data_IF_296273737148
#
_entry.id   IF_296273737148
#
_cell.length_a   1.000
_cell.length_b   1.000
_cell.length_c   1.000
_cell.angle_alpha   90.00
_cell.angle_beta   90.00
_cell.angle_gamma   90.00
#
_symmetry.space_group_name_H-M   'P 1'
#
loop_
_entity.id
_entity.type
_entity.pdbx_description
1 polymer ?
#
# COMPACT_ATOMS: atom_id res chain seq x y z
N UNK A 1 -13.95 -60.09 1.49
CA UNK A 1 -13.99 -59.13 0.93
C UNK A 1 -14.95 -57.78 1.31
N UNK A 2 -14.76 -57.41 2.41
CA UNK A 2 -15.15 -56.34 3.13
C UNK A 2 -13.96 -55.46 4.07
N UNK A 3 -13.08 -55.99 4.75
CA UNK A 3 -11.64 -55.15 5.06
C UNK A 3 -11.57 -54.32 3.97
N UNK A 4 -10.67 -54.86 2.83
CA UNK A 4 -9.84 -54.21 1.97
C UNK A 4 -10.93 -52.75 1.97
N UNK A 5 -12.05 -52.19 1.60
CA UNK A 5 -12.72 -51.52 1.35
C UNK A 5 -12.52 -50.48 2.19
N UNK A 6 -12.37 -50.32 3.50
CA UNK A 6 -12.09 -49.75 5.03
C UNK A 6 -10.60 -48.88 4.57
N UNK A 7 -10.12 -49.53 4.46
CA UNK A 7 -8.44 -48.94 4.18
C UNK A 7 -8.17 -47.57 3.33
N UNK A 8 -9.26 -48.08 2.13
CA UNK A 8 -8.73 -47.36 1.11
C UNK A 8 -9.63 -46.27 1.62
N UNK A 9 -10.73 -46.10 2.16
CA UNK A 9 -11.67 -45.07 2.78
C UNK A 9 -10.88 -44.15 3.70
N UNK A 10 -10.13 -45.07 4.71
CA UNK A 10 -9.20 -44.25 5.76
C UNK A 10 -8.10 -43.02 4.82
N UNK A 11 -7.78 -43.74 3.94
CA UNK A 11 -6.29 -43.20 3.20
C UNK A 11 -6.63 -42.37 2.38
N UNK A 12 -8.00 -41.79 2.02
CA UNK A 12 -8.38 -40.77 1.01
C UNK A 12 -8.84 -39.86 2.01
N UNK A 13 -9.87 -40.15 3.14
CA UNK A 13 -9.94 -39.11 3.66
C UNK A 13 -8.55 -38.61 4.58
N UNK A 14 -7.52 -39.30 4.83
CA UNK A 14 -6.26 -38.85 5.30
C UNK A 14 -5.23 -38.05 4.28
N UNK A 15 -5.50 -38.52 3.20
CA UNK A 15 -4.97 -37.25 1.97
C UNK A 15 -5.45 -36.31 1.70
N UNK A 16 -6.72 -36.19 1.78
CA UNK A 16 -7.56 -35.39 1.22
C UNK A 16 -7.83 -34.12 2.39
N UNK A 17 -7.31 -34.48 3.46
CA UNK A 17 -7.32 -33.24 4.75
C UNK A 17 -6.20 -32.34 4.27
N UNK A 18 -5.23 -32.68 4.55
CA UNK A 18 -3.94 -31.84 4.36
C UNK A 18 -3.78 -31.07 2.29
N UNK A 19 -4.91 -31.97 1.75
CA UNK A 19 -4.67 -31.07 0.33
C UNK A 19 -6.12 -29.92 0.59
N UNK A 20 -7.31 -30.38 1.23
CA UNK A 20 -8.26 -28.94 1.31
C UNK A 20 -7.16 -27.70 2.28
N UNK A 21 -6.57 -28.15 3.28
CA UNK A 21 -6.02 -27.41 3.79
C UNK A 21 -5.22 -26.39 2.68
N UNK A 22 -4.03 -26.80 2.65
CA UNK A 22 -3.50 -26.16 1.16
C UNK A 22 -4.26 -25.33 0.25
N UNK A 23 -5.27 -25.88 -0.23
CA UNK A 23 -6.51 -25.39 -1.12
C UNK A 23 -6.78 -24.07 -0.35
N UNK A 24 -7.02 -24.29 0.96
CA UNK A 24 -7.59 -23.18 1.77
C UNK A 24 -6.33 -21.67 1.62
N UNK A 25 -5.35 -22.53 2.29
CA UNK A 25 -4.28 -21.25 1.96
C UNK A 25 -4.05 -20.69 1.17
N UNK A 26 -3.71 -21.80 -0.41
CA UNK A 26 -3.87 -21.14 -1.39
C UNK A 26 -4.50 -20.07 -2.14
N UNK A 27 -6.00 -20.29 -1.55
CA UNK A 27 -7.27 -19.39 -1.69
C UNK A 27 -7.30 -18.09 -0.75
N UNK A 28 -6.69 -18.51 0.21
CA UNK A 28 -6.66 -17.16 1.27
C UNK A 28 -5.45 -15.82 0.77
N UNK A 29 -4.44 -17.00 0.53
CA UNK A 29 -3.16 -16.26 -0.35
C UNK A 29 -3.30 -15.78 -1.48
N UNK A 30 -4.06 -16.27 -2.41
CA UNK A 30 -4.40 -15.52 -3.80
C UNK A 30 -5.54 -14.55 -3.22
N UNK A 31 -6.73 -14.21 -2.48
CA UNK A 31 -7.58 -13.47 -2.16
C UNK A 31 -6.58 -12.29 -1.53
N UNK A 32 -5.61 -12.41 -0.74
CA UNK A 32 -5.02 -11.18 -0.32
C UNK A 32 -4.36 -10.96 -1.07
N UNK A 33 -3.46 -11.28 -2.18
CA UNK A 33 -2.40 -10.88 -3.27
C UNK A 33 -3.90 -9.91 -4.41
N UNK A 34 -4.66 -10.51 -4.23
CA UNK A 34 -5.99 -9.56 -5.54
C UNK A 34 -6.09 -8.78 -4.57
N UNK A 35 -6.51 -8.34 -3.34
CA UNK A 35 -6.54 -7.23 -2.14
C UNK A 35 -5.66 -6.22 -3.02
N UNK A 36 -4.89 -6.71 -2.54
CA UNK A 36 -3.18 -6.02 -2.68
C UNK A 36 -2.83 -5.52 -3.91
N UNK A 37 -3.52 -5.88 -4.95
CA UNK A 37 -3.42 -5.38 -6.25
C UNK A 37 -4.23 -4.51 -6.58
N UNK A 38 -5.54 -4.34 -6.20
CA UNK A 38 -6.25 -3.56 -6.67
C UNK A 38 -5.97 -2.72 -5.38
N UNK A 39 -5.64 -2.34 -4.32
CA UNK A 39 -5.77 -1.76 -3.52
C UNK A 39 -4.53 -0.67 -4.32
N UNK A 40 -3.78 -1.61 -5.26
CA UNK A 40 -1.94 -0.65 -5.37
C UNK A 40 -2.69 -0.04 -7.20
N UNK A 41 -3.68 -0.55 -7.57
CA UNK A 41 -4.15 -0.04 -8.56
C UNK A 41 -5.06 1.06 -8.68
N UNK A 42 -5.48 1.11 -7.70
CA UNK A 42 -6.53 2.28 -7.00
C UNK A 42 -5.36 3.59 -6.20
N UNK A 43 -4.67 2.69 -5.54
CA UNK A 43 -3.78 4.38 -5.24
C UNK A 43 -2.77 4.64 -6.69
N UNK A 44 -2.57 4.13 -7.79
CA UNK A 44 -1.83 4.40 -8.87
C UNK A 44 -3.08 5.32 -9.74
N UNK A 45 -3.99 4.48 -9.85
CA UNK A 45 -4.88 6.14 -10.27
C UNK A 45 -5.27 7.04 -10.03
N UNK A 46 -5.04 7.15 -8.00
CA UNK A 46 -5.58 8.39 -7.43
C UNK A 46 -4.31 8.96 -7.74
N UNK A 47 -3.31 8.46 -7.95
CA UNK A 47 -1.80 9.39 -7.63
C UNK A 47 -1.81 10.60 -8.75
N UNK A 48 -2.28 10.51 -10.17
CA UNK A 48 -2.35 11.63 -11.26
C UNK A 48 -3.71 12.73 -10.09
N UNK A 49 -4.17 12.61 -9.46
CA UNK A 49 -4.94 13.24 -8.45
C UNK A 49 -4.86 13.98 -7.34
N UNK A 50 -4.03 13.66 -6.84
CA UNK A 50 -2.71 13.86 -5.59
C UNK A 50 -2.16 14.51 -5.95
N UNK A 51 -1.35 14.20 -7.21
CA UNK A 51 -0.26 15.10 -7.83
C UNK A 51 -0.69 16.64 -8.13
N UNK A 52 -2.25 16.39 -8.78
CA UNK A 52 -2.72 17.69 -9.30
C UNK A 52 -3.20 18.42 -8.24
N UNK A 53 -3.64 17.91 -7.26
CA UNK A 53 -4.43 18.67 -5.92
C UNK A 53 -3.08 19.09 -5.19
N UNK A 54 -1.99 18.38 -4.57
CA UNK A 54 -1.29 18.89 -3.85
C UNK A 54 0.15 19.55 -4.21
N UNK A 55 0.46 19.18 -5.36
CA UNK A 55 1.46 20.07 -6.06
C UNK A 55 1.32 21.59 -6.30
N UNK A 56 -0.12 22.48 -6.37
CA UNK A 56 -0.65 23.85 -6.99
C UNK A 56 -0.46 24.28 -5.22
N UNK A 57 -1.31 23.29 -3.92
CA UNK A 57 -1.18 23.96 -2.57
C UNK A 57 0.36 23.97 -1.91
N UNK A 58 1.25 23.12 -2.02
CA UNK A 58 2.27 22.94 -1.54
C UNK A 58 2.86 24.06 -2.48
N UNK A 59 3.07 24.63 -3.88
CA UNK A 59 3.48 25.58 -4.22
C UNK A 59 3.15 27.18 -3.65
N UNK A 60 1.31 26.69 -4.29
CA UNK A 60 1.19 28.27 -3.32
C UNK A 60 1.68 28.45 -1.68
N UNK A 61 1.36 27.53 -0.85
CA UNK A 61 2.11 27.58 0.74
C UNK A 61 3.87 27.86 0.90
N UNK A 62 4.30 27.35 -0.29
CA UNK A 62 5.50 28.01 -0.28
C UNK A 62 5.90 29.67 -0.67
N UNK A 63 5.02 29.90 -1.85
CA UNK A 63 5.06 30.97 -2.24
C UNK A 63 4.31 32.34 -1.00
N UNK A 64 3.39 31.74 -0.11
CA UNK A 64 2.78 32.07 0.74
C UNK A 64 4.48 32.60 1.88
N UNK A 65 4.80 31.44 2.14
CA UNK A 65 6.24 31.23 3.21
C UNK A 65 6.89 32.17 2.49
N UNK A 66 7.30 32.82 1.32
CA UNK A 66 8.90 33.19 0.69
C UNK A 66 7.88 35.40 1.53
N UNK A 67 6.36 35.41 0.56
CA UNK A 67 6.80 36.30 0.97
C UNK A 67 6.33 37.12 2.35
N UNK A 68 5.86 36.39 3.23
CA UNK A 68 5.58 36.58 4.82
C UNK A 68 7.09 36.43 5.09
N UNK A 69 7.97 36.15 5.01
CA UNK A 69 9.36 36.29 4.89
C UNK A 69 10.11 37.41 5.02
N UNK A 70 9.92 37.62 3.90
CA UNK A 70 10.46 38.97 3.04
C UNK A 70 9.55 40.44 3.50
N UNK A 71 7.84 40.25 3.61
CA UNK A 71 7.06 41.55 4.01
C UNK A 71 6.96 41.84 5.56
N UNK A 72 6.96 40.44 6.39
CA UNK A 72 6.31 40.38 7.70
C UNK A 72 7.84 39.95 8.82
N UNK A 73 8.80 40.24 8.82
CA UNK A 73 9.99 39.37 9.42
C UNK A 73 9.52 39.97 11.01
N UNK A 74 8.59 40.42 11.78
CA UNK A 74 8.48 40.20 12.85
C UNK A 74 7.67 39.72 13.41
N UNK A 75 6.62 38.74 12.50
CA UNK A 75 6.11 37.86 12.92
C UNK A 75 5.72 36.31 12.32
N UNK A 76 6.76 36.14 13.54
CA UNK A 76 7.16 34.70 13.68
C UNK A 76 6.28 33.70 13.46
N UNK A 77 5.28 34.13 14.23
CA UNK A 77 3.65 33.38 14.22
C UNK A 77 3.40 32.55 12.75
N UNK A 78 3.08 33.78 12.48
CA UNK A 78 2.86 33.45 10.60
C UNK A 78 4.32 32.46 9.82
N UNK A 79 4.94 32.81 10.22
CA UNK A 79 5.99 32.69 9.31
C UNK A 79 6.89 30.74 9.70
N UNK A 80 6.14 30.63 11.07
CA UNK A 80 6.29 29.30 11.44
C UNK A 80 5.07 28.43 10.83
N UNK A 81 3.75 29.21 11.36
CA UNK A 81 2.50 28.50 10.89
C UNK A 81 2.87 27.93 9.49
N UNK A 82 2.61 28.66 8.46
CA UNK A 82 3.55 28.72 6.53
C UNK A 82 4.29 27.62 6.61
N UNK A 83 5.62 27.72 7.68
CA UNK A 83 6.29 26.35 7.60
C UNK A 83 6.10 25.50 7.88
N UNK A 84 5.11 25.17 9.05
CA UNK A 84 4.64 23.93 9.40
C UNK A 84 3.40 23.58 8.36
N UNK A 85 2.82 23.98 7.62
CA UNK A 85 1.50 23.67 6.55
C UNK A 85 2.27 23.32 5.34
N UNK A 86 3.56 23.78 5.03
CA UNK A 86 4.15 23.23 3.68
C UNK A 86 5.26 21.54 4.10
N UNK A 87 5.77 21.68 5.36
CA UNK A 87 6.41 20.69 5.99
C UNK A 87 5.43 19.41 6.21
N UNK A 88 4.28 20.05 6.76
CA UNK A 88 3.01 18.83 7.02
C UNK A 88 2.71 18.43 5.05
N UNK A 89 2.54 19.51 4.04
CA UNK A 89 1.98 18.70 3.25
C UNK A 89 3.42 17.96 2.07
N UNK A 90 4.58 18.22 2.67
CA UNK A 90 5.46 17.64 2.25
C UNK A 90 5.70 16.04 2.37
N UNK A 91 5.54 15.67 3.78
CA UNK A 91 5.44 14.87 4.92
C UNK A 91 4.12 13.54 4.19
N UNK A 92 3.00 14.15 3.71
CA UNK A 92 1.54 13.81 3.29
C UNK A 92 2.21 13.07 2.14
N UNK A 93 3.02 13.78 1.07
CA UNK A 93 3.53 13.19 0.13
C UNK A 93 4.56 11.80 -0.22
N UNK A 94 5.41 12.59 0.82
CA UNK A 94 6.48 11.37 1.21
C UNK A 94 5.61 10.10 1.83
N UNK A 95 4.54 10.25 2.64
CA UNK A 95 3.98 9.05 3.53
C UNK A 95 3.44 8.27 1.86
N UNK A 96 2.83 8.77 1.10
CA UNK A 96 2.16 8.55 0.06
C UNK A 96 2.87 7.76 -1.10
N UNK A 97 4.49 8.09 -1.05
CA UNK A 97 4.69 7.32 -2.10
C UNK A 97 5.84 6.24 -1.59
N UNK A 98 5.84 6.31 -0.10
CA UNK A 98 6.26 5.51 0.82
C UNK A 98 5.30 4.62 1.03
N UNK A 99 3.59 5.06 0.97
CA UNK A 99 3.34 3.55 1.26
C UNK A 99 3.45 2.92 -0.53
N UNK A 100 3.22 3.54 -1.39
CA UNK A 100 2.93 3.22 -2.92
C UNK A 100 4.33 2.29 -2.77
N UNK A 101 5.84 2.42 -2.17
CA UNK A 101 6.65 1.59 -2.51
C UNK A 101 6.85 0.62 -1.60
N UNK A 102 6.47 0.57 -0.80
CA UNK A 102 5.85 -0.53 0.00
C UNK A 102 5.22 -1.80 -0.24
N UNK A 103 4.18 -1.31 -0.88
CA UNK A 103 2.68 -1.98 -0.72
C UNK A 103 3.49 -2.49 -2.41
N UNK A 104 4.15 -1.82 -3.50
CA UNK A 104 4.56 -2.33 -4.74
C UNK A 104 6.01 -3.53 -4.57
N UNK A 105 6.92 -2.90 -3.66
CA UNK A 105 8.03 -3.78 -3.22
C UNK A 105 7.85 -5.08 -2.82
N UNK A 106 6.90 -5.34 -1.88
CA UNK A 106 6.43 -6.71 -1.78
C UNK A 106 5.79 -6.85 -2.86
N UNK A 107 4.91 -6.83 -4.01
CA UNK A 107 4.64 -7.28 -4.54
C UNK A 107 5.23 -7.95 -5.66
N UNK A 108 6.49 -6.95 -6.26
CA UNK A 108 7.53 -7.34 -6.94
C UNK A 108 8.30 -8.94 -6.64
N UNK A 109 8.81 -8.93 -4.88
CA UNK A 109 8.83 -10.03 -4.69
C UNK A 109 8.30 -11.36 -5.07
N UNK A 110 7.00 -11.46 -4.48
CA UNK A 110 5.74 -12.52 -4.51
C UNK A 110 5.76 -13.13 -5.78
N UNK A 111 6.30 -12.10 -6.83
CA UNK A 111 5.79 -12.68 -8.60
C UNK A 111 7.19 -13.48 -8.78
N UNK A 112 8.52 -12.84 -8.03
CA UNK A 112 9.73 -14.00 -8.31
C UNK A 112 10.14 -14.71 -7.60
N UNK A 113 9.27 -14.96 -6.22
CA UNK A 113 9.75 -16.43 -5.70
C UNK A 113 9.01 -17.53 -6.91
N UNK A 114 8.08 -16.56 -7.84
CA UNK A 114 7.11 -17.76 -8.21
C UNK A 114 7.69 -18.87 -9.57
N UNK A 115 8.61 -17.51 -9.81
CA UNK A 115 9.89 -18.48 -11.11
C UNK A 115 10.68 -19.38 -11.36
N UNK A 116 11.01 -19.59 -10.38
CA UNK A 116 12.16 -20.59 -9.62
C UNK A 116 11.52 -21.75 -8.96
#
# INVERSE_FOLDING_TARGET
MRAMRSDAVETVRYRMFPWLGRALINTVMFAWSTVRTLLLMMLMFVRPLVFFVITPLTTALMIAFAVCLFTHPADTRLTWGFGLLTLGAFFTMFLYDWLIYKLGGMVVEVTHHRSY
#
